data_IF_628545531343
#
_entry.id   IF_628545531343
#
_cell.length_a   1.000
_cell.length_b   1.000
_cell.length_c   1.000
_cell.angle_alpha   90.00
_cell.angle_beta   90.00
_cell.angle_gamma   90.00
#
_symmetry.space_group_name_H-M   'P 1'
#
loop_
_entity.id
_entity.type
_entity.pdbx_description
1 polymer ?
#
# COMPACT_ATOMS: atom_id res chain seq x y z
N UNK A 1 -20.30 41.21 -8.13
CA UNK A 1 -20.21 39.90 -7.23
C UNK A 1 -18.78 39.37 -6.81
N UNK A 2 -18.20 39.65 -5.97
CA UNK A 2 -17.25 39.21 -5.31
C UNK A 2 -17.63 38.40 -4.36
N UNK A 3 -17.80 37.09 -4.89
CA UNK A 3 -17.77 35.94 -3.51
C UNK A 3 -16.62 35.54 -3.24
N UNK A 4 -15.73 36.07 -1.90
CA UNK A 4 -14.77 35.66 -1.39
C UNK A 4 -14.37 34.71 -1.53
N UNK A 5 -13.28 34.15 -2.05
CA UNK A 5 -12.37 33.29 -2.08
C UNK A 5 -12.23 32.83 -0.45
N UNK A 6 -13.29 33.20 0.56
CA UNK A 6 -12.39 32.43 1.84
C UNK A 6 -12.49 30.87 1.72
N UNK A 7 -11.38 30.65 1.98
CA UNK A 7 -10.97 29.27 2.82
C UNK A 7 -11.77 28.62 3.69
N UNK A 8 -13.07 27.62 2.59
CA UNK A 8 -13.30 26.37 3.44
C UNK A 8 -12.76 25.98 4.13
N UNK A 9 -11.64 25.96 5.27
CA UNK A 9 -11.11 25.13 6.25
C UNK A 9 -12.10 24.70 6.88
N UNK A 10 -12.91 24.15 7.00
CA UNK A 10 -13.97 23.43 7.35
C UNK A 10 -12.97 22.23 9.12
N UNK A 11 -12.87 22.83 10.15
CA UNK A 11 -11.57 22.43 10.47
C UNK A 11 -11.99 20.75 11.01
N UNK A 12 -13.60 21.01 11.33
CA UNK A 12 -13.97 19.50 11.86
C UNK A 12 -14.25 18.48 10.88
N UNK A 13 -14.17 18.44 9.26
CA UNK A 13 -13.71 17.46 8.42
C UNK A 13 -12.56 17.39 8.01
N UNK A 14 -11.44 18.20 8.70
CA UNK A 14 -10.00 17.52 7.96
C UNK A 14 -10.10 16.74 9.29
N UNK A 15 -10.03 17.29 10.59
CA UNK A 15 -9.76 16.08 11.46
C UNK A 15 -10.92 15.21 11.93
N UNK A 16 -11.90 14.84 11.01
CA UNK A 16 -12.62 13.76 10.88
C UNK A 16 -11.81 12.80 9.78
N UNK A 17 -11.09 13.23 8.64
CA UNK A 17 -10.41 13.06 7.29
C UNK A 17 -9.70 12.00 7.90
N UNK A 18 -8.57 12.59 8.95
CA UNK A 18 -7.27 12.48 9.53
C UNK A 18 -7.89 11.22 10.39
N UNK A 19 -8.71 11.16 11.28
CA UNK A 19 -9.14 10.12 11.67
C UNK A 19 -10.03 9.01 11.03
N UNK A 20 -10.33 9.24 9.97
CA UNK A 20 -10.66 8.04 9.05
C UNK A 20 -9.11 7.86 8.09
N UNK A 21 -8.02 8.26 7.89
CA UNK A 21 -7.23 7.94 7.35
C UNK A 21 -6.41 6.86 8.31
N UNK A 22 -6.25 7.20 9.90
CA UNK A 22 -5.53 6.20 10.99
C UNK A 22 -6.06 4.99 11.06
N UNK A 23 -7.50 4.57 10.35
CA UNK A 23 -7.57 3.47 10.34
C UNK A 23 -6.94 2.11 9.80
N UNK A 24 -6.51 2.86 8.45
CA UNK A 24 -5.71 2.40 7.65
C UNK A 24 -4.12 1.47 8.36
N UNK A 25 -4.05 2.46 9.40
CA UNK A 25 -2.89 1.93 9.80
C UNK A 25 -3.69 0.35 10.76
N UNK A 26 -4.68 0.28 10.93
CA UNK A 26 -5.24 -0.60 11.82
C UNK A 26 -5.09 -1.99 11.11
N UNK A 27 -5.07 -2.19 9.15
CA UNK A 27 -5.42 -2.92 8.73
C UNK A 27 -4.67 -4.10 9.16
N UNK A 28 -3.54 -4.12 9.54
CA UNK A 28 -2.60 -4.71 10.18
C UNK A 28 -1.20 -5.64 9.15
N UNK A 29 -0.95 -6.68 9.47
CA UNK A 29 -0.19 -7.67 8.41
C UNK A 29 -0.67 -8.48 7.48
N UNK A 30 -1.03 -8.31 6.48
CA UNK A 30 -1.39 -9.29 5.28
C UNK A 30 -0.16 -10.17 4.90
N UNK A 31 -0.64 -11.60 5.19
CA UNK A 31 0.44 -12.89 4.34
C UNK A 31 -0.73 -13.06 3.32
N UNK A 32 0.43 -13.21 2.15
CA UNK A 32 0.11 -13.69 0.88
C UNK A 32 0.86 -15.12 0.80
N UNK A 33 0.03 -16.10 0.79
CA UNK A 33 0.32 -17.80 0.33
C UNK A 33 0.51 -17.59 -1.06
N UNK A 34 1.46 -18.41 -1.71
CA UNK A 34 1.52 -18.87 -3.24
C UNK A 34 0.59 -19.75 -3.34
N UNK A 35 -0.33 -19.66 -4.37
CA UNK A 35 -1.08 -20.73 -5.03
C UNK A 35 -0.74 -22.00 -5.28
N UNK A 36 0.28 -22.05 -5.59
CA UNK A 36 1.55 -23.14 -5.60
C UNK A 36 1.51 -23.57 -4.65
N UNK A 37 2.13 -25.24 -4.63
CA UNK A 37 2.15 -26.15 -3.77
C UNK A 37 3.31 -26.71 -4.33
N UNK A 38 4.55 -26.67 -3.07
CA UNK A 38 5.58 -27.21 -3.87
C UNK A 38 6.04 -28.17 -3.57
N UNK A 39 5.39 -29.36 -3.13
CA UNK A 39 5.43 -30.74 -3.07
C UNK A 39 4.82 -31.39 -4.08
N UNK A 40 4.66 -30.78 -5.16
CA UNK A 40 4.26 -31.44 -6.63
C UNK A 40 5.48 -31.13 -7.65
N UNK A 41 6.46 -29.95 -7.26
CA UNK A 41 8.38 -29.82 -8.45
C UNK A 41 9.19 -29.95 -6.74
N UNK A 42 10.06 -30.53 -6.24
CA UNK A 42 11.12 -30.70 -5.06
C UNK A 42 12.27 -29.50 -5.30
N UNK A 43 12.51 -28.76 -6.22
CA UNK A 43 13.09 -27.92 -7.04
C UNK A 43 12.86 -26.44 -6.60
N UNK A 44 12.01 -26.10 -6.40
CA UNK A 44 11.37 -24.76 -6.00
C UNK A 44 10.95 -24.10 -4.65
N UNK A 45 12.13 -23.27 -4.38
CA UNK A 45 12.48 -22.51 -3.00
C UNK A 45 10.43 -21.80 -2.82
N UNK A 46 10.31 -22.68 -1.49
CA UNK A 46 8.87 -21.81 -1.32
C UNK A 46 8.90 -20.45 -0.93
N UNK A 47 7.98 -19.63 -1.72
CA UNK A 47 8.06 -17.97 -1.32
C UNK A 47 6.94 -17.45 -0.89
N UNK A 48 7.26 -17.08 0.49
CA UNK A 48 5.75 -16.58 1.24
C UNK A 48 6.16 -14.66 1.25
N UNK A 49 4.96 -14.49 1.12
CA UNK A 49 5.38 -12.88 1.80
C UNK A 49 4.38 -12.35 2.41
N UNK A 50 4.84 -10.68 3.25
CA UNK A 50 4.60 -10.13 4.03
C UNK A 50 4.02 -9.07 3.38
N UNK A 51 2.56 -8.17 3.23
CA UNK A 51 2.94 -6.92 3.25
C UNK A 51 1.98 -6.13 4.62
N UNK A 52 2.67 -5.06 4.56
CA UNK A 52 2.25 -3.83 5.72
C UNK A 52 2.14 -2.66 5.31
N UNK A 53 1.21 -2.23 5.93
CA UNK A 53 0.73 -0.84 5.56
C UNK A 53 1.39 0.06 6.83
N UNK A 54 1.91 1.53 5.99
CA UNK A 54 2.29 1.84 6.85
C UNK A 54 1.92 3.29 6.81
N UNK A 55 2.31 4.57 7.04
CA UNK A 55 1.87 6.33 7.34
C UNK A 55 0.87 6.37 5.88
N UNK A 56 -0.27 6.46 6.35
CA UNK A 56 -1.18 7.32 5.68
C UNK A 56 -0.89 8.60 4.98
N UNK A 57 -0.56 9.41 4.16
CA UNK A 57 -1.02 10.71 3.91
C UNK A 57 -2.21 11.45 2.99
N UNK A 58 -2.82 11.87 3.23
CA UNK A 58 -4.34 13.08 2.59
C UNK A 58 -3.07 14.42 1.72
N UNK A 59 -3.02 14.53 0.65
CA UNK A 59 -2.49 15.66 -0.62
C UNK A 59 -3.38 16.68 -0.53
N UNK A 60 -3.67 17.72 -0.57
CA UNK A 60 -4.07 18.48 -1.65
C UNK A 60 -5.03 18.20 -2.31
N UNK A 61 -5.99 18.61 -2.84
CA UNK A 61 -6.68 18.51 -3.98
C UNK A 61 -6.36 18.80 -5.19
N UNK A 62 -5.71 18.00 -6.36
CA UNK A 62 -4.90 18.43 -7.31
C UNK A 62 -5.51 17.71 -8.30
N UNK A 63 -5.36 18.51 -10.11
CA UNK A 63 -5.79 17.52 -10.98
C UNK A 63 -4.95 17.41 -11.98
N UNK A 64 -4.46 16.13 -12.54
CA UNK A 64 -3.40 16.13 -13.88
C UNK A 64 -3.97 16.81 -15.27
N UNK A 65 -3.01 17.52 -15.22
CA UNK A 65 -2.57 18.12 -16.69
C UNK A 65 -2.46 17.37 -17.79
N UNK A 66 -1.99 16.46 -17.82
CA UNK A 66 -1.70 15.33 -19.11
C UNK A 66 -0.60 15.34 -19.15
N UNK A 67 0.23 14.86 -20.27
CA UNK A 67 1.81 13.97 -20.16
C UNK A 67 2.50 15.98 -21.59
N UNK A 68 1.50 16.02 -22.18
CA UNK A 68 2.16 16.65 -22.99
C UNK A 68 1.87 18.32 -22.49
N UNK A 69 1.07 18.68 -21.73
CA UNK A 69 1.44 19.97 -20.90
C UNK A 69 2.84 19.91 -20.02
N UNK A 70 2.99 18.96 -19.48
CA UNK A 70 3.86 18.40 -18.95
C UNK A 70 5.44 18.82 -19.48
N UNK A 71 5.61 18.31 -20.56
CA UNK A 71 6.52 18.06 -21.48
C UNK A 71 6.82 19.47 -21.78
N UNK A 72 5.97 20.43 -22.40
CA UNK A 72 6.12 21.71 -22.82
C UNK A 72 6.37 22.83 -21.30
N UNK A 73 6.72 22.43 -20.33
CA UNK A 73 7.22 23.01 -18.83
C UNK A 73 6.63 23.25 -18.15
N UNK A 74 5.36 22.92 -18.14
CA UNK A 74 3.85 23.00 -17.29
C UNK A 74 4.05 22.01 -16.09
N UNK A 75 3.63 21.88 -14.72
CA UNK A 75 3.32 21.14 -13.55
C UNK A 75 2.56 20.40 -13.92
N UNK A 76 2.75 18.68 -13.68
CA UNK A 76 2.06 17.63 -14.32
C UNK A 76 0.89 17.75 -13.40
N UNK A 77 0.50 18.23 -12.34
CA UNK A 77 -0.53 18.51 -11.37
C UNK A 77 -0.49 20.12 -10.94
N UNK A 78 -1.78 20.47 -11.06
CA UNK A 78 -2.28 21.65 -10.61
C UNK A 78 -3.38 21.19 -9.28
N UNK A 79 -3.34 22.55 -8.49
CA UNK A 79 -3.92 22.70 -7.43
C UNK A 79 -5.71 23.08 -8.21
N UNK A 80 -6.15 22.32 -7.51
CA UNK A 80 -8.12 21.79 -7.85
C UNK A 80 -8.41 22.77 -6.70
N UNK A 81 -9.37 23.57 -7.30
CA UNK A 81 -10.27 24.80 -6.12
C UNK A 81 -11.26 23.86 -6.68
N UNK A 82 -12.38 24.38 -5.68
CA UNK A 82 -14.02 23.43 -5.66
C UNK A 82 -14.63 24.65 -6.45
N UNK A 83 -14.37 25.53 -6.46
CA UNK A 83 -14.63 26.49 -7.61
C UNK A 83 -14.59 25.93 -8.79
N UNK A 84 -13.41 25.06 -9.52
CA UNK A 84 -13.01 24.84 -11.04
C UNK A 84 -13.75 23.27 -10.94
N UNK A 85 -13.97 22.84 -9.64
CA UNK A 85 -14.78 21.31 -9.87
C UNK A 85 -16.02 21.99 -10.02
N UNK A 86 -16.42 22.80 -9.58
CA UNK A 86 -18.33 22.76 -9.86
C UNK A 86 -18.59 23.21 -11.30
N UNK A 87 -17.79 24.11 -11.89
CA UNK A 87 -18.05 24.82 -12.95
C UNK A 87 -17.21 23.81 -14.42
N UNK A 88 -16.39 22.96 -13.83
CA UNK A 88 -16.31 21.70 -15.01
C UNK A 88 -16.83 20.76 -14.40
N UNK A 89 -17.61 20.29 -14.07
CA UNK A 89 -18.54 19.20 -13.43
C UNK A 89 -17.49 18.10 -13.35
N UNK A 90 -16.46 18.29 -12.62
CA UNK A 90 -15.62 17.45 -11.90
C UNK A 90 -15.34 17.19 -10.42
N UNK A 91 -15.23 16.16 -10.12
CA UNK A 91 -14.97 15.75 -8.71
C UNK A 91 -13.94 16.67 -8.07
N UNK A 92 -14.10 17.17 -6.79
CA UNK A 92 -13.24 17.84 -5.90
C UNK A 92 -13.23 16.38 -4.63
N UNK A 93 -11.85 15.73 -5.38
CA UNK A 93 -11.36 14.82 -4.61
C UNK A 93 -9.56 15.14 -4.44
N UNK A 94 -8.87 14.93 -2.81
CA UNK A 94 -7.53 14.43 -2.81
C UNK A 94 -7.21 12.89 -3.15
N UNK A 95 -5.60 13.18 -3.27
CA UNK A 95 -4.73 11.79 -3.42
C UNK A 95 -4.21 11.19 -2.07
N UNK A 96 -5.06 10.07 -1.58
CA UNK A 96 -4.14 9.69 -0.76
C UNK A 96 -2.86 8.49 -1.03
N UNK A 97 -1.67 9.14 -0.09
CA UNK A 97 -0.51 8.21 -0.45
C UNK A 97 -0.39 7.23 0.77
N UNK A 98 -0.29 6.36 0.55
CA UNK A 98 -0.14 4.89 1.74
C UNK A 98 1.03 4.46 1.45
N UNK A 99 2.51 4.36 2.42
CA UNK A 99 3.41 4.01 2.55
C UNK A 99 3.44 2.21 2.88
N UNK A 100 4.13 1.54 2.17
CA UNK A 100 4.14 0.05 2.12
C UNK A 100 5.03 -0.62 1.94
N UNK A 101 5.41 -1.65 3.03
CA UNK A 101 6.20 -1.93 3.50
C UNK A 101 6.28 -3.90 2.56
N UNK A 102 6.63 -4.62 1.86
CA UNK A 102 6.99 -6.20 1.28
C UNK A 102 8.04 -6.87 1.95
N UNK A 103 7.79 -7.67 2.66
CA UNK A 103 9.20 -8.63 2.53
C UNK A 103 8.46 -10.25 1.91
N UNK A 104 9.47 -10.30 1.61
CA UNK A 104 9.22 -11.27 0.54
C UNK A 104 10.22 -12.84 1.68
N UNK A 105 9.78 -14.20 1.96
CA UNK A 105 11.06 -14.95 2.35
C UNK A 105 10.64 -16.07 1.29
N UNK A 106 11.66 -16.88 1.83
CA UNK A 106 11.45 -17.91 0.85
C UNK A 106 12.20 -19.16 2.28
N UNK A 107 11.23 -20.09 1.97
CA UNK A 107 11.20 -21.47 3.04
C UNK A 107 11.90 -23.25 1.84
N UNK A 108 13.78 -22.96 1.73
CA UNK A 108 14.23 -23.82 1.55
C UNK A 108 13.85 -25.07 2.41
N UNK A 109 13.44 -26.45 1.87
CA UNK A 109 13.11 -27.46 1.95
C UNK A 109 14.08 -28.24 2.57
N UNK A 110 15.03 -28.56 3.47
CA UNK A 110 16.12 -29.29 3.67
C UNK A 110 15.32 -30.46 4.74
N UNK A 111 15.96 -31.07 3.78
CA UNK A 111 16.04 -32.64 4.34
C UNK A 111 15.97 -33.25 5.39
N UNK A 112 15.34 -33.07 6.10
CA UNK A 112 15.56 -33.37 7.98
C UNK A 112 16.43 -35.18 7.20
N UNK A 113 17.76 -35.03 7.39
CA UNK A 113 17.81 -36.42 7.83
C UNK A 113 17.73 -36.64 9.10
N UNK A 114 17.05 -37.80 8.86
CA UNK A 114 16.27 -39.19 9.66
C UNK A 114 17.98 -39.82 10.00
N UNK A 115 18.92 -39.59 11.06
CA UNK A 115 19.67 -40.02 11.54
C UNK A 115 19.03 -41.02 12.05
N UNK A 116 18.98 -42.51 11.34
CA UNK A 116 18.36 -43.70 12.38
C UNK A 116 19.55 -44.07 13.13
N UNK A 117 20.11 -43.67 14.54
CA UNK A 117 20.86 -43.65 15.46
C UNK A 117 20.15 -45.78 15.64
N UNK A 118 20.99 -46.48 14.43
CA UNK A 118 21.15 -47.56 15.31
C UNK A 118 21.90 -47.82 16.72
N UNK A 119 21.16 -47.69 17.74
CA UNK A 119 21.77 -48.03 18.43
C UNK A 119 21.64 -49.50 19.34
N UNK A 120 23.09 -49.84 18.76
CA UNK A 120 23.71 -51.29 19.12
C UNK A 120 23.18 -51.11 21.19
N UNK A 121 22.53 -52.64 20.85
CA UNK A 121 21.97 -52.97 22.26
C UNK A 121 23.79 -53.71 22.60
N UNK A 122 23.99 -53.16 23.56
CA UNK A 122 25.21 -54.00 24.14
C UNK A 122 24.29 -55.75 24.84
N UNK A 123 25.38 -56.63 24.55
CA UNK A 123 24.30 -57.86 25.38
C UNK A 123 24.85 -57.75 26.98
N UNK A 124 24.13 -58.46 27.68
CA UNK A 124 24.99 -58.82 29.22
C UNK A 124 23.37 -59.57 30.24
#
# INVERSE_FOLDING_TARGET
MDIDDRHFDDPDLDDEADNHCRSVNDIGEIFIEPIYDPSKRRDIDWRYASLKFGKVSLEQPTFWTNEKFAAEGGKKFLEMYPRHARLWNMTYSSRIKVETYLQVYNKNLSRSDKLNSSLVMPDD
#
